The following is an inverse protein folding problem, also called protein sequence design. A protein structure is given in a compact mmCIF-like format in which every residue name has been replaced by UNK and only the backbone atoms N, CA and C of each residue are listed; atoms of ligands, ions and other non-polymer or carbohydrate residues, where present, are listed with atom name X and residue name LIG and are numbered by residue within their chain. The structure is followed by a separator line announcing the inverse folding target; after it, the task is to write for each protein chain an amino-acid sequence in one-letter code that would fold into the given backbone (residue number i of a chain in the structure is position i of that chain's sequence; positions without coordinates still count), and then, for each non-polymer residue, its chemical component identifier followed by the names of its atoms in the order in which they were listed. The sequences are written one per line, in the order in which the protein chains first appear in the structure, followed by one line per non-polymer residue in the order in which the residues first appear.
data_IF_072783077768
#
_entry.id   IF_072783077768
#
_cell.length_a   1.000
_cell.length_b   1.000
_cell.length_c   1.000
_cell.angle_alpha   90.00
_cell.angle_beta   90.00
_cell.angle_gamma   90.00
#
_symmetry.space_group_name_H-M   'P 1'
#
loop_
_entity.id
_entity.type
_entity.pdbx_description
1 polymer ?
#
# COMPACT_ATOMS: atom_id res chain seq x y z
N UNK A 1 14.98 -13.50 -18.91
CA UNK A 1 15.54 -12.31 -18.18
C UNK A 1 14.31 -12.68 -16.69
N UNK A 2 14.14 -12.73 -15.49
CA UNK A 2 13.84 -12.50 -14.57
C UNK A 2 13.76 -10.43 -14.55
N UNK A 3 12.57 -10.29 -15.31
CA UNK A 3 11.80 -8.94 -14.75
C UNK A 3 11.39 -8.62 -13.67
N UNK A 4 12.96 -7.58 -13.12
CA UNK A 4 12.91 -6.85 -11.54
C UNK A 4 11.62 -5.95 -11.40
N UNK A 5 10.94 -5.98 -10.99
CA UNK A 5 9.72 -5.10 -10.31
C UNK A 5 10.26 -4.01 -9.90
N UNK A 6 9.99 -3.03 -10.69
CA UNK A 6 10.20 -0.99 -10.50
C UNK A 6 9.95 -1.28 -9.19
N UNK A 7 10.81 -0.31 -8.32
CA UNK A 7 10.60 0.04 -7.41
C UNK A 7 9.40 1.39 -7.16
N UNK A 8 9.44 1.76 -6.29
CA UNK A 8 8.44 2.50 -5.93
C UNK A 8 8.60 3.69 -6.43
N UNK A 9 10.06 4.57 -6.03
CA UNK A 9 10.15 5.70 -6.34
C UNK A 9 10.65 5.31 -8.37
N UNK A 10 10.90 4.64 -8.92
CA UNK A 10 11.10 4.83 -9.92
C UNK A 10 9.39 4.78 -10.72
N UNK A 11 8.43 4.15 -10.05
CA UNK A 11 6.92 4.16 -10.21
C UNK A 11 6.47 5.78 -10.04
N UNK A 12 6.61 6.26 -9.21
CA UNK A 12 6.99 7.78 -8.88
C UNK A 12 7.47 8.70 -9.75
N UNK A 13 8.40 8.06 -10.40
CA UNK A 13 9.24 9.06 -11.33
C UNK A 13 8.76 9.02 -12.61
N UNK A 14 8.31 7.80 -12.84
CA UNK A 14 7.16 8.00 -14.10
C UNK A 14 5.82 8.58 -14.71
N UNK A 15 5.44 8.61 -13.35
CA UNK A 15 4.21 9.19 -12.85
C UNK A 15 4.32 10.55 -13.00
N UNK A 16 5.23 11.30 -12.62
CA UNK A 16 5.60 12.45 -12.26
C UNK A 16 6.00 13.01 -14.21
N UNK A 17 6.38 12.31 -15.16
CA UNK A 17 7.04 12.56 -16.27
C UNK A 17 5.82 12.69 -17.00
N UNK A 18 4.78 11.07 -16.78
CA UNK A 18 3.84 11.39 -17.80
C UNK A 18 2.39 13.12 -17.32
N UNK A 19 2.61 12.85 -15.66
CA UNK A 19 1.92 14.34 -15.72
C UNK A 19 2.07 15.59 -16.65
N UNK A 20 3.81 15.68 -16.21
CA UNK A 20 4.30 16.63 -17.44
C UNK A 20 3.78 16.26 -19.14
N UNK A 21 3.74 15.65 -19.19
CA UNK A 21 3.53 15.21 -21.13
C UNK A 21 1.98 15.85 -21.01
N UNK A 22 1.36 15.10 -20.05
CA UNK A 22 -0.27 15.36 -20.63
C UNK A 22 -0.77 16.75 -20.00
N UNK A 23 0.41 17.58 -19.57
CA UNK A 23 0.30 19.03 -19.22
C UNK A 23 -0.64 18.46 -17.96
N UNK A 24 -0.65 18.15 -16.82
CA UNK A 24 -1.39 18.25 -16.10
C UNK A 24 -0.22 18.08 -14.65
N UNK A 25 -0.20 18.49 -13.58
CA UNK A 25 -0.02 18.95 -11.90
C UNK A 25 0.18 17.43 -12.12
N UNK A 26 1.62 17.07 -11.20
CA UNK A 26 1.07 15.94 -10.17
C UNK A 26 0.77 16.30 -9.02
N UNK A 27 -0.39 15.64 -8.34
CA UNK A 27 -1.24 15.47 -7.57
C UNK A 27 -0.28 15.11 -5.85
N UNK A 28 -0.76 16.64 -5.31
CA UNK A 28 -0.18 16.89 -4.01
C UNK A 28 -0.56 15.72 -2.57
N UNK A 29 -2.17 15.35 -2.80
CA UNK A 29 -2.48 14.38 -2.43
C UNK A 29 -3.32 13.23 -2.53
N UNK A 30 -3.88 12.06 -1.87
CA UNK A 30 -4.02 10.68 -2.19
C UNK A 30 -5.74 11.20 -3.23
N UNK A 31 -6.28 11.79 -2.11
CA UNK A 31 -7.63 12.58 -3.18
C UNK A 31 -7.54 12.92 -4.33
N UNK A 32 -6.68 14.13 -4.81
CA UNK A 32 -6.13 14.50 -5.92
C UNK A 32 -5.91 13.06 -6.66
N UNK A 33 -4.59 12.51 -6.54
CA UNK A 33 -4.15 11.26 -6.82
C UNK A 33 -5.46 10.61 -7.56
N UNK A 34 -6.29 10.24 -6.51
CA UNK A 34 -7.47 9.51 -6.98
C UNK A 34 -8.53 9.47 -7.49
N UNK A 35 -8.71 10.99 -7.97
CA UNK A 35 -9.59 11.83 -9.01
C UNK A 35 -8.70 11.81 -10.02
N UNK A 36 -7.36 12.13 -10.31
CA UNK A 36 -6.69 12.20 -11.76
C UNK A 36 -6.65 11.16 -12.24
N UNK A 37 -6.75 10.11 -11.35
CA UNK A 37 -6.08 8.59 -12.20
C UNK A 37 -7.94 7.87 -12.72
N UNK A 38 -9.05 8.21 -12.17
CA UNK A 38 -9.95 8.00 -12.31
C UNK A 38 -10.66 8.33 -13.50
N UNK A 39 -10.62 9.78 -13.83
CA UNK A 39 -10.46 10.73 -14.76
C UNK A 39 -9.63 10.05 -16.24
N UNK A 40 -8.46 10.29 -16.02
CA UNK A 40 -7.38 9.74 -16.92
C UNK A 40 -7.93 7.91 -17.69
N UNK A 41 -8.39 7.06 -16.85
CA UNK A 41 -8.83 6.10 -16.97
C UNK A 41 -10.10 6.26 -17.56
N UNK A 42 -10.70 6.87 -17.18
CA UNK A 42 -12.39 6.93 -18.53
C UNK A 42 -11.92 7.47 -19.58
N UNK A 43 -11.24 8.75 -19.77
CA UNK A 43 -10.73 9.16 -20.90
C UNK A 43 -10.21 7.91 -22.04
N UNK A 44 -9.21 6.90 -21.01
CA UNK A 44 -8.10 6.06 -22.57
C UNK A 44 -9.55 4.86 -22.22
N UNK A 45 -10.58 4.90 -22.05
CA UNK A 45 -11.62 3.68 -21.83
C UNK A 45 -11.19 2.20 -21.23
N UNK A 46 -10.75 2.43 -20.34
CA UNK A 46 -9.84 1.43 -18.76
C UNK A 46 -11.12 0.69 -18.88
N UNK A 47 -11.07 -1.04 -18.66
CA UNK A 47 -12.74 -1.03 -18.36
C UNK A 47 -13.06 -1.72 -16.71
N UNK A 48 -12.80 -0.79 -15.93
CA UNK A 48 -12.55 -1.00 -14.42
C UNK A 48 -13.51 0.09 -14.17
N UNK A 49 -14.19 -0.07 -12.96
CA UNK A 49 -15.01 0.31 -12.66
C UNK A 49 -14.78 1.27 -11.70
N UNK A 50 -15.65 2.63 -11.54
CA UNK A 50 -15.63 3.49 -10.66
C UNK A 50 -15.49 3.78 -9.38
N UNK A 51 -14.14 4.12 -8.36
CA UNK A 51 -13.76 3.78 -7.73
C UNK A 51 -15.37 3.47 -6.27
N UNK A 52 -15.99 4.47 -6.35
CA UNK A 52 -17.30 4.29 -6.10
C UNK A 52 -18.35 3.40 -6.18
N UNK A 53 -17.99 2.84 -7.29
CA UNK A 53 -19.01 1.63 -7.39
C UNK A 53 -18.29 0.22 -7.02
N UNK A 54 -16.68 0.68 -6.30
CA UNK A 54 -16.35 -0.68 -5.80
C UNK A 54 -16.83 -0.85 -4.50
N UNK A 55 -17.22 -2.75 -4.41
CA UNK A 55 -17.36 -2.82 -2.90
C UNK A 55 -16.25 -2.59 -1.58
N UNK A 56 -16.74 -2.01 -0.43
CA UNK A 56 -15.98 -1.72 0.42
C UNK A 56 -15.05 -2.64 0.49
N UNK A 57 -13.28 -2.48 0.78
CA UNK A 57 -12.80 -3.10 0.88
C UNK A 57 -12.98 -3.50 2.44
N UNK A 58 -12.97 -5.22 2.16
CA UNK A 58 -12.48 -5.62 3.86
C UNK A 58 -11.61 -5.68 3.96
N UNK A 59 -12.09 -5.11 5.98
CA UNK A 59 -10.92 -4.92 6.47
C UNK A 59 -9.69 -5.56 6.23
N UNK A 60 -8.50 -4.94 5.93
CA UNK A 60 -7.36 -5.80 5.55
C UNK A 60 -7.79 -6.39 7.66
N UNK A 61 -7.57 -7.84 7.05
CA UNK A 61 -6.89 -8.70 8.43
C UNK A 61 -5.71 -7.86 8.34
N UNK A 62 -5.02 -7.20 9.44
CA UNK A 62 -3.78 -7.12 9.70
C UNK A 62 -3.29 -8.32 9.49
N UNK A 63 -2.30 -8.63 9.35
CA UNK A 63 -1.55 -10.07 9.26
C UNK A 63 -0.78 -10.12 10.65
N UNK A 64 -2.40 -10.94 11.58
CA UNK A 64 -1.63 -11.45 13.02
C UNK A 64 -0.95 -12.15 12.91
N UNK A 65 0.87 -11.68 12.67
CA UNK A 65 1.26 -12.10 12.26
C UNK A 65 2.69 -11.71 11.86
N UNK A 66 3.30 -10.66 12.69
CA UNK A 66 4.39 -10.07 12.67
C UNK A 66 4.52 -9.27 14.14
N UNK A 67 3.39 -9.83 15.47
CA UNK A 67 3.90 -9.63 16.55
C UNK A 67 5.24 -10.68 17.39
N UNK A 68 5.91 -10.55 16.29
CA UNK A 68 7.27 -11.79 16.07
C UNK A 68 8.43 -12.28 17.05
N UNK A 69 8.89 -10.83 17.48
CA UNK A 69 10.14 -11.06 18.19
C UNK A 69 10.28 -10.83 19.51
N UNK A 70 9.89 -9.60 19.75
CA UNK A 70 9.60 -9.31 21.22
C UNK A 70 8.44 -9.61 22.38
N UNK A 71 7.89 -9.68 21.64
CA UNK A 71 6.56 -10.83 22.45
C UNK A 71 6.61 -12.16 22.50
N UNK A 72 7.58 -13.14 21.66
CA UNK A 72 8.01 -14.11 22.13
C UNK A 72 9.25 -13.99 22.99
N UNK A 73 10.02 -13.32 23.37
CA UNK A 73 11.45 -12.47 24.27
C UNK A 73 10.33 -12.52 25.74
N UNK A 74 9.61 -11.50 25.66
CA UNK A 74 8.70 -11.32 26.73
C UNK A 74 8.00 -12.53 27.67
N UNK A 75 7.72 -13.70 26.37
CA UNK A 75 7.07 -14.86 26.96
C UNK A 75 8.13 -15.25 27.27
N UNK A 76 9.23 -15.21 26.97
CA UNK A 76 10.38 -16.76 27.55
C UNK A 76 10.75 -15.86 28.73
N UNK A 77 10.72 -14.67 28.97
CA UNK A 77 11.09 -14.19 30.19
C UNK A 77 10.08 -14.64 31.45
N UNK A 78 8.88 -14.12 30.94
CA UNK A 78 7.85 -14.61 32.19
C UNK A 78 7.55 -16.05 32.06
N UNK A 79 7.95 -16.73 31.61
CA UNK A 79 8.11 -18.08 31.95
C UNK A 79 9.60 -18.60 32.86
N UNK A 80 10.89 -17.96 32.59
CA UNK A 80 11.62 -18.20 33.19
C UNK A 80 11.47 -17.60 35.13
N UNK A 81 10.45 -16.68 35.03
CA UNK A 81 10.47 -15.82 36.13
C UNK A 81 9.98 -16.43 36.80
N UNK A 82 8.60 -17.14 36.62
CA UNK A 82 7.44 -18.28 37.04
C UNK A 82 8.25 -19.50 37.88
N UNK A 83 9.53 -19.93 36.65
CA UNK A 83 10.40 -20.78 37.41
C UNK A 83 11.41 -20.96 38.73
N UNK A 84 11.48 -19.69 38.44
CA UNK A 84 12.55 -19.17 39.39
C UNK A 84 11.55 -19.11 40.84
N UNK A 85 10.79 -17.96 40.95
CA UNK A 85 9.37 -17.79 42.12
C UNK A 85 8.83 -19.14 42.29
N UNK A 86 8.76 -20.93 42.39
CA UNK A 86 8.67 -21.55 42.71
C UNK A 86 9.38 -22.83 43.80
#
# INVERSE_FOLDING_TARGET
MDAVRPTVRQIYALAAALCEKAGEEFPETREDASELIERLRIENGHPAPRLDDLPPLPPHRHRRGRGGGADKLARRIAAEVARELR
#
